data_IF_412261375455
#
_entry.id   IF_412261375455
#
_cell.length_a   1.000
_cell.length_b   1.000
_cell.length_c   1.000
_cell.angle_alpha   90.00
_cell.angle_beta   90.00
_cell.angle_gamma   90.00
#
_symmetry.space_group_name_H-M   'P 1'
#
loop_
_entity.id
_entity.type
_entity.pdbx_description
1 polymer ?
#
# COMPACT_ATOMS: atom_id res chain seq x y z
N UNK A 1 21.93 6.36 -17.44
CA UNK A 1 21.48 7.37 -16.53
C UNK A 1 19.59 6.74 -15.67
N UNK A 2 20.01 5.94 -14.53
CA UNK A 2 18.81 5.55 -13.98
C UNK A 2 17.62 6.93 -13.85
N UNK A 3 16.49 6.07 -14.38
CA UNK A 3 15.39 7.17 -14.81
C UNK A 3 15.32 7.25 -12.94
N UNK A 4 14.29 8.63 -12.83
CA UNK A 4 13.67 9.47 -11.34
C UNK A 4 12.67 9.14 -11.88
N UNK A 5 12.06 7.69 -10.96
CA UNK A 5 10.88 7.50 -10.81
C UNK A 5 10.66 8.13 -9.45
N UNK A 6 10.58 9.74 -9.70
CA UNK A 6 9.40 10.44 -8.98
C UNK A 6 8.53 10.60 -9.35
N UNK A 7 7.70 9.80 -10.02
CA UNK A 7 6.38 9.89 -10.54
C UNK A 7 5.58 10.10 -9.49
N UNK A 8 5.29 11.43 -9.48
CA UNK A 8 4.21 12.00 -8.38
C UNK A 8 2.82 11.50 -8.65
N UNK A 9 3.10 10.13 -7.47
CA UNK A 9 1.68 9.20 -7.14
C UNK A 9 0.94 10.39 -7.04
N UNK A 10 -0.27 10.64 -7.64
CA UNK A 10 -1.43 11.18 -6.99
C UNK A 10 -2.09 10.15 -6.09
N UNK A 11 -3.30 11.18 -5.39
CA UNK A 11 -4.04 10.27 -4.44
C UNK A 11 -5.17 9.66 -5.33
N UNK A 12 -5.25 8.10 -5.11
CA UNK A 12 -5.89 7.58 -5.53
C UNK A 12 -5.36 6.58 -6.75
N UNK A 13 -3.88 6.60 -6.51
CA UNK A 13 -3.30 5.78 -7.67
C UNK A 13 -3.55 4.52 -7.39
N UNK A 14 -3.79 3.67 -8.23
CA UNK A 14 -3.30 1.88 -8.16
C UNK A 14 -1.87 1.62 -7.93
N UNK A 15 -1.80 0.72 -7.35
CA UNK A 15 -0.14 0.02 -7.28
C UNK A 15 -0.23 -0.79 -6.49
N UNK A 16 0.68 -1.30 -6.74
CA UNK A 16 1.04 -2.57 -5.80
C UNK A 16 2.79 -2.44 -4.93
N UNK A 17 2.15 -2.20 -3.94
CA UNK A 17 3.52 -1.99 -2.82
C UNK A 17 4.00 -3.16 -2.45
N UNK A 18 5.66 -3.22 -2.43
CA UNK A 18 6.21 -3.96 -1.87
C UNK A 18 6.73 -4.02 -0.44
N UNK A 19 7.06 -4.54 0.71
CA UNK A 19 7.31 -4.43 1.75
C UNK A 19 8.47 -5.89 2.22
N UNK A 20 9.66 -5.23 3.09
CA UNK A 20 10.35 -6.75 3.43
C UNK A 20 9.64 -7.71 3.89
N UNK A 21 9.90 -8.79 3.57
CA UNK A 21 9.15 -9.98 4.04
C UNK A 21 7.68 -10.16 3.48
N UNK A 22 7.31 -9.41 2.86
CA UNK A 22 5.99 -9.61 2.09
C UNK A 22 5.87 -9.73 0.64
N UNK A 23 4.61 -10.12 -0.13
CA UNK A 23 5.31 -10.57 -1.77
C UNK A 23 4.12 -9.10 -2.08
N UNK A 24 3.82 -8.52 -3.02
CA UNK A 24 3.82 -7.15 -3.92
C UNK A 24 2.30 -7.45 -3.55
N UNK A 25 1.64 -6.82 -2.67
CA UNK A 25 0.37 -6.12 -2.63
C UNK A 25 -0.03 -5.21 -2.76
N UNK A 26 -1.69 -5.39 -3.49
CA UNK A 26 -2.34 -4.32 -3.93
C UNK A 26 -2.65 -3.12 -2.69
N UNK A 27 -2.30 -2.30 -3.43
CA UNK A 27 -2.40 -1.11 -2.49
C UNK A 27 -2.96 0.41 -3.41
N UNK A 28 -3.36 1.33 -2.70
CA UNK A 28 -3.24 2.25 -3.42
C UNK A 28 -2.64 3.91 -2.85
N UNK A 29 -1.85 4.23 -3.87
CA UNK A 29 -1.07 5.52 -3.66
C UNK A 29 -1.98 6.58 -2.77
N UNK A 30 -1.70 7.27 -1.70
CA UNK A 30 -2.04 8.89 -1.36
C UNK A 30 -0.89 9.61 -1.48
N UNK A 31 -1.64 10.97 -1.16
CA UNK A 31 -0.45 12.46 -1.52
C UNK A 31 0.74 12.06 -0.80
N UNK A 32 2.14 11.71 -1.61
CA UNK A 32 2.92 11.46 -0.70
C UNK A 32 4.23 12.55 -0.64
N UNK A 33 4.45 12.92 0.58
CA UNK A 33 6.04 13.64 0.94
C UNK A 33 7.18 13.32 0.31
N UNK A 34 7.41 13.72 -0.71
CA UNK A 34 8.59 13.52 -1.50
C UNK A 34 9.71 11.97 -1.44
N UNK A 35 9.74 11.49 -0.05
CA UNK A 35 10.50 10.71 0.26
C UNK A 35 10.23 9.33 0.58
N UNK A 36 8.72 9.49 1.10
CA UNK A 36 7.51 8.13 1.21
C UNK A 36 6.09 8.33 0.83
N UNK A 37 5.53 7.55 0.06
CA UNK A 37 4.15 7.28 -0.36
C UNK A 37 3.48 6.81 1.13
N UNK A 38 2.80 7.49 1.72
CA UNK A 38 1.29 6.52 2.52
C UNK A 38 0.79 6.00 0.93
N UNK A 39 0.85 4.73 1.34
CA UNK A 39 -0.10 3.50 0.74
C UNK A 39 -1.28 2.71 1.60
N UNK A 40 -2.28 2.67 0.67
CA UNK A 40 -3.55 2.34 1.60
C UNK A 40 -3.28 0.69 0.98
N UNK A 41 -3.60 -0.22 1.89
CA UNK A 41 -2.89 -1.62 1.73
C UNK A 41 -4.91 -2.07 1.01
N UNK A 42 -5.21 -3.01 0.47
CA UNK A 42 -6.63 -3.38 -0.29
C UNK A 42 -6.87 -5.04 1.02
N UNK A 43 -7.61 -5.17 1.28
CA UNK A 43 -7.61 -6.87 2.22
C UNK A 43 -7.87 -6.64 3.44
N UNK A 44 -6.32 -5.70 4.06
CA UNK A 44 -5.96 -5.52 5.14
C UNK A 44 -6.46 -4.09 6.04
N UNK A 45 -6.80 -3.16 4.76
CA UNK A 45 -6.88 -2.12 5.35
C UNK A 45 -6.08 -1.23 5.95
N UNK A 46 -4.97 -1.35 5.80
CA UNK A 46 -3.64 -0.87 6.68
C UNK A 46 -3.19 0.39 5.78
N UNK A 47 -2.47 1.56 6.76
CA UNK A 47 -2.31 2.13 5.85
C UNK A 47 -0.34 2.00 5.88
N UNK A 48 0.13 2.36 5.29
CA UNK A 48 2.12 2.42 5.61
C UNK A 48 2.55 3.30 4.68
N UNK A 49 3.90 3.31 4.80
CA UNK A 49 4.64 4.62 4.34
C UNK A 49 6.09 3.41 3.47
N UNK A 50 5.89 3.67 2.26
CA UNK A 50 6.67 2.70 1.44
C UNK A 50 7.33 3.80 0.61
N UNK A 51 8.79 3.62 0.57
CA UNK A 51 9.69 4.51 -0.47
C UNK A 51 9.05 4.17 -1.87
N UNK A 52 9.47 4.86 -2.95
CA UNK A 52 8.57 4.92 -4.14
C UNK A 52 9.04 4.52 -5.19
N UNK A 53 10.45 3.59 -4.57
CA UNK A 53 11.14 2.76 -4.84
C UNK A 53 10.56 1.37 -5.45
N UNK A 54 9.85 1.04 -4.49
CA UNK A 54 9.43 -0.14 -3.48
C UNK A 54 8.07 -0.04 -4.41
N UNK A 55 7.56 0.66 -4.65
CA UNK A 55 6.13 0.78 -5.31
C UNK A 55 6.14 0.65 -6.81
N UNK A 56 5.19 -0.36 -7.12
CA UNK A 56 4.88 -0.42 -8.61
C UNK A 56 3.73 -0.34 -9.37
N UNK A 57 3.48 0.25 -10.01
CA UNK A 57 1.82 0.95 -10.44
C UNK A 57 1.02 -0.50 -10.78
N UNK A 58 -0.07 -0.64 -10.74
CA UNK A 58 -0.76 -1.63 -11.11
C UNK A 58 -1.53 -1.99 -12.14
N UNK A 59 -1.49 -0.97 -13.54
CA UNK A 59 -1.62 -0.91 -14.53
C UNK A 59 -1.48 -2.25 -15.30
N UNK A 60 -0.21 -2.09 -15.15
CA UNK A 60 0.88 -2.97 -15.78
C UNK A 60 1.49 -4.64 -15.75
N UNK A 61 1.12 -4.50 -14.34
CA UNK A 61 1.60 -5.92 -13.48
C UNK A 61 0.74 -6.53 -12.69
N UNK A 62 -0.71 -6.25 -12.73
CA UNK A 62 -1.93 -6.88 -12.44
C UNK A 62 -1.18 -8.63 -12.88
N UNK A 63 -1.29 -8.90 -13.85
CA UNK A 63 -1.16 -10.32 -14.56
C UNK A 63 0.04 -11.29 -13.39
N UNK A 64 1.29 -10.24 -13.50
CA UNK A 64 2.49 -10.72 -12.97
C UNK A 64 2.30 -11.32 -10.85
N UNK A 65 1.67 -9.90 -10.89
CA UNK A 65 1.89 -10.18 -8.79
C UNK A 65 0.29 -10.42 -8.88
N UNK A 66 -0.66 -10.44 -9.12
CA UNK A 66 -2.03 -10.86 -9.23
C UNK A 66 -2.31 -12.22 -8.75
N UNK A 67 -1.20 -12.88 -8.78
CA UNK A 67 -1.76 -14.58 -8.74
C UNK A 67 -0.49 -14.96 -8.27
N UNK A 68 -0.35 -16.42 -7.28
CA UNK A 68 0.66 -17.00 -6.91
C UNK A 68 0.87 -16.84 -4.61
N UNK A 69 -0.03 -15.74 -4.65
CA UNK A 69 0.23 -15.38 -2.70
C UNK A 69 -0.92 -15.70 -2.23
N UNK A 70 -0.70 -16.56 -1.28
CA UNK A 70 -1.75 -17.09 -0.11
C UNK A 70 -2.02 -16.95 1.14
N UNK A 71 -1.66 -15.26 1.07
CA UNK A 71 -1.72 -14.92 2.21
C UNK A 71 -3.12 -14.40 2.52
N UNK A 72 -3.66 -14.63 3.36
CA UNK A 72 -5.22 -14.14 4.30
C UNK A 72 -5.46 -12.85 3.75
N UNK A 73 -6.59 -12.27 3.07
CA UNK A 73 -6.82 -11.08 2.71
C UNK A 73 -6.06 -10.43 1.21
N UNK A 74 -4.83 -10.86 0.52
CA UNK A 74 -4.85 -10.97 -0.52
C UNK A 74 -5.70 -11.17 -1.92
N UNK A 75 -6.35 -12.15 -2.20
CA UNK A 75 -7.43 -12.36 -3.08
C UNK A 75 -8.32 -11.70 -2.94
N UNK A 76 -8.76 -10.72 -1.41
CA UNK A 76 -9.72 -9.94 -1.07
C UNK A 76 -9.15 -8.35 -1.79
N UNK A 77 -8.33 -8.21 -1.08
CA UNK A 77 -7.49 -7.07 -1.82
C UNK A 77 -7.53 -6.87 -3.05
N UNK A 78 -6.76 -7.88 -4.04
CA UNK A 78 -6.85 -8.22 -5.41
C UNK A 78 -8.67 -7.85 -6.20
N UNK A 79 -9.48 -8.29 -5.45
CA UNK A 79 -11.07 -8.26 -5.81
C UNK A 79 -11.56 -6.69 -5.52
N UNK A 80 -11.19 -5.80 -4.54
CA UNK A 80 -11.33 -4.70 -4.22
C UNK A 80 -10.18 -3.32 -4.77
N UNK A 81 -9.23 -3.88 -5.50
CA UNK A 81 -8.81 -3.00 -6.42
C UNK A 81 -9.35 -2.77 -7.49
N UNK A 82 -10.15 -4.52 -8.43
CA UNK A 82 -10.47 -3.78 -9.65
C UNK A 82 -12.04 -3.44 -9.42
N UNK A 83 -12.67 -3.76 -8.05
CA UNK A 83 -14.39 -3.65 -8.58
C UNK A 83 -14.37 -2.62 -7.44
N UNK A 84 -13.72 -2.05 -6.48
CA UNK A 84 -14.13 -0.65 -5.51
C UNK A 84 -12.46 0.12 -5.45
N UNK A 85 -11.75 0.51 -6.32
CA UNK A 85 -11.14 1.59 -6.63
C UNK A 85 -11.29 2.45 -5.54
N UNK A 86 -12.47 2.96 -4.71
CA UNK A 86 -13.03 3.80 -4.22
C UNK A 86 -13.05 3.34 -2.60
N UNK A 87 -12.65 2.02 -1.84
CA UNK A 87 -12.72 1.90 -0.38
C UNK A 87 -11.72 2.37 -0.11
N UNK A 88 -11.65 3.17 1.29
CA UNK A 88 -10.72 4.05 1.78
C UNK A 88 -10.68 5.59 1.45
N UNK A 89 -11.16 6.02 0.15
CA UNK A 89 -10.99 7.13 -0.27
C UNK A 89 -11.84 8.34 1.11
N UNK A 90 -11.10 8.90 1.33
CA UNK A 90 -10.84 9.84 2.70
C UNK A 90 -12.25 10.80 2.66
N UNK A 91 -13.37 10.66 2.28
CA UNK A 91 -14.99 11.42 2.29
C UNK A 91 -15.22 10.47 3.70
N UNK A 92 -15.00 11.04 4.55
CA UNK A 92 -15.20 11.31 5.76
C UNK A 92 -15.91 9.85 6.49
N UNK A 93 -15.33 9.69 7.25
CA UNK A 93 -15.69 8.52 8.74
C UNK A 93 -14.31 9.11 9.96
N UNK A 94 -14.73 9.58 10.72
CA UNK A 94 -14.00 10.05 11.50
C UNK A 94 -13.94 8.89 12.28
N UNK A 95 -12.22 8.05 12.16
CA UNK A 95 -11.72 7.59 13.27
C UNK A 95 -9.88 7.24 13.60
N UNK A 96 -9.86 7.89 14.67
CA UNK A 96 -8.33 8.06 15.01
C UNK A 96 -7.25 7.06 14.52
N UNK A 97 -6.12 6.59 14.40
CA UNK A 97 -5.78 5.81 13.63
C UNK A 97 -5.10 4.86 14.15
N UNK A 98 -4.67 3.88 13.58
CA UNK A 98 -3.58 2.58 14.07
C UNK A 98 -2.56 2.44 13.48
N UNK A 99 -2.25 3.15 13.42
CA UNK A 99 -0.46 3.50 13.89
C UNK A 99 -0.54 1.95 14.89
N UNK A 100 -0.35 0.64 14.75
CA UNK A 100 0.22 -0.11 15.70
C UNK A 100 1.73 0.31 15.70
N UNK A 101 2.25 1.21 16.55
CA UNK A 101 3.29 0.99 17.36
C UNK A 101 3.50 -0.02 17.86
N UNK A 102 4.43 -0.90 17.42
CA UNK A 102 4.94 -2.20 18.72
C UNK A 102 5.63 -1.52 19.66
N UNK A 103 4.87 -1.18 20.57
CA UNK A 103 5.50 -1.10 21.99
C UNK A 103 6.19 -2.30 22.15
N UNK A 104 7.48 -2.06 21.34
CA UNK A 104 8.95 -2.75 21.76
C UNK A 104 9.39 -1.82 23.18
N UNK A 105 8.84 -1.99 24.53
CA UNK A 105 9.33 -1.13 25.23
C UNK A 105 9.84 -2.57 26.05
N UNK A 106 11.18 -2.92 26.23
CA UNK A 106 11.74 -3.39 26.99
C UNK A 106 12.43 -2.69 28.27
N UNK A 107 11.91 -2.66 29.05
CA UNK A 107 12.76 -1.87 30.37
C UNK A 107 14.49 -2.65 30.93
N UNK A 108 14.83 -1.80 30.65
CA UNK A 108 16.58 -2.47 31.65
C UNK A 108 15.91 -2.84 32.62
N UNK A 109 15.77 -4.13 33.08
CA UNK A 109 16.76 -4.79 34.18
C UNK A 109 17.69 -6.28 34.17
#
# INVERSE_FOLDING_TARGET
>A
MPGRNGDQFKAGDLVFAKMKGFPHWPARADDGYKKRVPVYFFGTHQIGNIPPQNIVPYSGNKMKYGSGVRIRGFMEGMWEIQNTPGIGTKILVSFPPQCVCVRGGGPYL
#
